data_IF_051274850230
#
_entry.id   IF_051274850230
#
_cell.length_a   1.000
_cell.length_b   1.000
_cell.length_c   1.000
_cell.angle_alpha   90.00
_cell.angle_beta   90.00
_cell.angle_gamma   90.00
#
_symmetry.space_group_name_H-M   'P 1'
#
loop_
_entity.id
_entity.type
_entity.pdbx_description
1 polymer ?
#
# COMPACT_ATOMS: atom_id res chain seq x y z
N UNK A 1 8.18 6.97 8.29
CA UNK A 1 7.43 5.56 8.88
C UNK A 1 8.43 4.99 9.02
N UNK A 2 8.66 4.41 10.70
CA UNK A 2 9.87 3.27 10.83
C UNK A 2 8.95 2.05 11.19
N UNK A 3 9.46 0.75 11.01
CA UNK A 3 9.10 -0.52 10.70
C UNK A 3 8.07 -0.94 11.89
N UNK A 4 7.74 -0.65 12.63
CA UNK A 4 7.09 -0.40 13.92
C UNK A 4 5.53 0.09 13.37
N UNK A 5 5.91 1.72 13.09
CA UNK A 5 4.57 1.42 12.65
C UNK A 5 3.86 1.42 11.30
N UNK A 6 4.63 0.76 10.53
CA UNK A 6 4.18 0.03 9.55
C UNK A 6 3.46 -1.52 9.73
N UNK A 7 4.03 -1.97 10.94
CA UNK A 7 3.71 -2.89 11.59
C UNK A 7 2.07 -2.89 11.97
N UNK A 8 1.81 -1.84 12.77
CA UNK A 8 0.86 -0.46 13.65
C UNK A 8 -0.18 -0.54 12.64
N UNK A 9 0.33 -0.15 11.49
CA UNK A 9 -0.75 0.14 10.69
C UNK A 9 -1.55 -0.96 9.83
N UNK A 10 -0.44 -2.02 9.70
CA UNK A 10 -0.88 -3.15 9.03
C UNK A 10 -1.83 -3.74 9.56
N UNK A 11 -1.89 -4.41 11.03
CA UNK A 11 -2.50 -4.77 12.08
C UNK A 11 -4.08 -3.98 12.26
N UNK A 12 -4.00 -2.67 12.11
CA UNK A 12 -5.19 -1.83 11.94
C UNK A 12 -6.20 -2.00 10.29
N UNK A 13 -5.32 -2.31 9.64
CA UNK A 13 -5.67 -2.80 8.09
C UNK A 13 -6.48 -4.24 8.25
N UNK A 14 -5.96 -5.04 8.93
CA UNK A 14 -6.00 -6.27 8.89
C UNK A 14 -7.16 -6.21 9.76
N UNK A 15 -7.05 -5.65 11.05
CA UNK A 15 -8.23 -5.79 12.18
C UNK A 15 -9.91 -5.35 11.04
N UNK A 16 -10.05 -4.29 10.65
CA UNK A 16 -10.71 -3.61 9.85
C UNK A 16 -11.42 -4.26 8.76
N UNK A 17 -10.52 -5.37 8.29
CA UNK A 17 -10.82 -6.59 6.99
C UNK A 17 -10.95 -7.56 7.66
N UNK A 18 -10.71 -8.00 8.58
CA UNK A 18 -10.77 -9.74 9.23
C UNK A 18 -9.86 -10.45 8.76
N UNK A 19 -8.78 -9.81 8.14
CA UNK A 19 -7.40 -10.53 7.62
C UNK A 19 -6.12 -10.51 8.79
N UNK A 20 -5.01 -11.09 7.97
CA UNK A 20 -4.00 -11.03 8.69
C UNK A 20 -3.02 -9.82 8.24
N UNK A 21 -1.99 -9.34 9.03
CA UNK A 21 -1.14 -8.51 8.44
C UNK A 21 -0.56 -8.97 6.98
N UNK A 22 -0.28 -10.22 6.97
CA UNK A 22 0.48 -10.50 6.18
C UNK A 22 -0.20 -10.90 5.15
N UNK A 23 -1.60 -11.14 5.09
CA UNK A 23 -2.52 -11.69 3.90
C UNK A 23 -2.49 -10.08 3.51
N UNK A 24 -2.91 -9.09 3.86
CA UNK A 24 -2.87 -7.79 3.37
C UNK A 24 -1.73 -7.52 2.98
N UNK A 25 -0.13 -7.75 3.56
CA UNK A 25 1.02 -7.41 2.75
C UNK A 25 0.64 -8.38 1.32
N UNK A 26 0.89 -9.46 1.49
CA UNK A 26 0.30 -10.66 0.16
C UNK A 26 -0.53 -10.18 -1.07
N UNK A 27 -1.96 -9.35 -0.43
CA UNK A 27 -2.51 -8.72 -1.38
C UNK A 27 -2.07 -8.00 -2.12
N UNK A 28 -1.31 -6.56 -1.19
CA UNK A 28 -0.50 -5.76 -1.68
C UNK A 28 0.57 -5.65 -2.77
N UNK A 29 1.19 -6.99 -2.58
CA UNK A 29 2.12 -7.22 -3.12
C UNK A 29 1.56 -7.93 -5.00
N UNK A 30 -0.16 -8.66 -4.63
CA UNK A 30 -0.44 -9.08 -5.89
C UNK A 30 -0.59 -7.97 -6.17
N UNK A 31 -1.18 -7.19 -5.68
CA UNK A 31 -1.41 -5.65 -7.04
C UNK A 31 -0.49 -5.34 -7.13
N UNK A 32 0.59 -5.00 -6.73
CA UNK A 32 1.54 -4.56 -7.19
C UNK A 32 2.42 -5.37 -8.56
N UNK A 33 2.45 -6.15 -8.53
CA UNK A 33 2.97 -7.48 -9.17
C UNK A 33 1.87 -7.19 -10.81
N UNK A 34 0.47 -7.34 -10.16
CA UNK A 34 -0.34 -7.74 -11.69
C UNK A 34 -0.76 -6.18 -11.76
N UNK A 35 -0.70 -4.74 -11.37
CA UNK A 35 -0.21 -3.77 -12.22
C UNK A 35 0.79 -3.29 -13.32
N UNK A 36 1.86 -4.25 -12.63
CA UNK A 36 3.16 -3.73 -13.49
C UNK A 36 2.86 -4.66 -14.45
N UNK A 37 2.04 -5.92 -14.43
CA UNK A 37 1.86 -6.37 -15.88
C UNK A 37 0.63 -6.32 -16.51
N UNK A 38 0.45 -4.93 -16.14
CA UNK A 38 -1.28 -4.45 -16.56
C UNK A 38 -0.79 -3.22 -17.42
N UNK A 39 -1.22 -3.24 -19.21
CA UNK A 39 -0.67 -2.43 -19.78
C UNK A 39 -1.67 -1.12 -19.79
N UNK A 40 -2.67 -0.89 -18.78
CA UNK A 40 -3.75 -0.04 -18.70
C UNK A 40 -2.98 1.45 -18.27
N UNK A 41 -2.90 2.47 -19.02
CA UNK A 41 -2.11 3.60 -19.05
C UNK A 41 -2.89 4.28 -17.26
N UNK A 42 -4.10 4.50 -16.77
CA UNK A 42 -4.71 4.63 -15.68
C UNK A 42 -3.83 4.39 -14.54
N UNK A 43 -3.43 2.94 -14.77
CA UNK A 43 -2.71 2.30 -13.53
C UNK A 43 -1.26 2.47 -13.54
N UNK A 44 -0.46 3.03 -14.72
CA UNK A 44 0.74 3.45 -14.80
C UNK A 44 0.37 5.08 -13.61
N UNK A 45 -0.75 5.85 -14.29
CA UNK A 45 -1.17 7.09 -13.95
C UNK A 45 -1.14 7.42 -12.33
N UNK A 46 -1.47 6.32 -11.39
CA UNK A 46 -1.80 6.58 -10.08
C UNK A 46 0.30 5.69 -9.45
N UNK A 47 0.37 4.51 -10.86
CA UNK A 47 1.74 4.26 -10.25
C UNK A 47 2.91 5.39 -10.57
N UNK A 48 2.75 6.36 -10.95
CA UNK A 48 3.63 7.53 -11.08
C UNK A 48 3.77 8.80 -10.08
N UNK A 49 2.38 8.69 -9.96
CA UNK A 49 1.89 9.63 -8.58
C UNK A 49 2.34 9.11 -7.20
N UNK A 50 3.07 7.90 -7.16
CA UNK A 50 3.60 7.60 -5.92
C UNK A 50 4.83 8.43 -6.06
N UNK A 51 5.77 9.00 -4.51
CA UNK A 51 6.92 9.24 -4.23
C UNK A 51 7.81 7.59 -4.69
N UNK A 52 8.70 7.03 -5.72
CA UNK A 52 9.03 6.13 -6.06
C UNK A 52 10.49 6.28 -6.47
N UNK A 53 11.73 5.86 -5.44
CA UNK A 53 13.01 6.19 -5.60
C UNK A 53 13.34 4.74 -6.26
N UNK A 54 12.75 5.22 -7.94
CA UNK A 54 12.72 3.86 -9.00
C UNK A 54 11.55 3.26 -9.38
N UNK A 55 12.03 2.13 -9.96
CA UNK A 55 10.90 1.20 -11.42
C UNK A 55 10.20 0.17 -9.86
N UNK A 56 10.17 -0.09 -8.94
CA UNK A 56 9.90 -0.90 -7.86
C UNK A 56 9.45 -0.28 -6.46
N UNK A 57 8.05 -0.06 -6.78
CA UNK A 57 7.36 0.12 -5.56
C UNK A 57 7.14 -1.24 -4.53
N UNK A 58 7.65 -1.78 -3.19
CA UNK A 58 7.70 -2.29 -2.71
C UNK A 58 6.03 -2.40 -1.51
N UNK A 59 5.59 -3.45 -1.33
CA UNK A 59 4.07 -3.29 -0.47
C UNK A 59 4.43 -2.37 0.67
N UNK A 60 5.26 -1.98 1.20
CA UNK A 60 5.60 -1.33 2.68
C UNK A 60 5.72 0.15 1.97
N UNK A 61 6.34 0.43 1.14
CA UNK A 61 6.02 1.78 0.49
C UNK A 61 4.68 2.60 -0.08
N UNK A 62 3.71 0.95 -0.16
CA UNK A 62 2.29 1.39 -0.72
C UNK A 62 1.32 1.69 0.37
N UNK A 63 1.54 0.91 1.57
CA UNK A 63 1.46 0.88 2.89
C UNK A 63 1.33 2.32 3.78
N UNK A 64 2.80 2.43 3.63
CA UNK A 64 3.07 3.98 3.97
C UNK A 64 2.57 5.11 3.39
N UNK A 65 2.01 5.31 2.28
CA UNK A 65 1.55 6.36 1.48
C UNK A 65 0.14 5.67 1.77
N UNK A 66 -0.57 4.83 1.50
CA UNK A 66 -1.99 4.53 1.98
C UNK A 66 -2.18 5.27 3.30
N UNK A 67 -1.34 4.40 4.54
CA UNK A 67 -1.62 5.02 5.36
C UNK A 67 -1.62 6.35 6.25
N UNK A 68 -0.52 7.38 5.37
CA UNK A 68 -1.02 8.52 5.42
C UNK A 68 -2.70 8.91 5.28
N UNK A 69 -2.71 8.47 4.20
CA UNK A 69 -3.79 9.02 3.56
C UNK A 69 -5.35 8.45 3.78
N UNK A 70 -5.19 7.20 4.80
CA UNK A 70 -6.12 6.36 5.26
C UNK A 70 -6.62 6.81 6.72
N UNK A 71 -5.47 7.09 7.41
CA UNK A 71 -5.34 8.00 8.65
C UNK A 71 -5.47 9.33 8.81
N UNK A 72 -4.97 9.72 7.78
CA UNK A 72 -5.63 11.32 7.90
C UNK A 72 -7.35 11.38 7.25
N UNK A 73 -8.14 10.08 6.92
CA UNK A 73 -9.36 10.20 6.90
C UNK A 73 -9.94 9.82 8.39
N UNK A 74 -9.61 10.30 9.20
CA UNK A 74 -10.07 10.58 10.94
C UNK A 74 -10.47 11.94 10.51
N UNK A 75 -10.99 12.91 9.51
CA UNK A 75 -11.33 14.29 9.42
C UNK A 75 -12.78 14.25 9.32
N UNK A 76 -13.69 14.29 10.39
CA UNK A 76 -14.53 15.07 10.89
C UNK A 76 -15.52 14.84 10.39
#
# INVERSE_FOLDING_TARGET
MNQKEITEALQQIANRKSCTPEEARRGIQLAIDEARENPDPNVWAVWESFPHEGDQLTPEDIIAFFYDRLMQTDFH
#
